data_IF_842481438488
#
_entry.id   IF_842481438488
#
_cell.length_a   1.000
_cell.length_b   1.000
_cell.length_c   1.000
_cell.angle_alpha   90.00
_cell.angle_beta   90.00
_cell.angle_gamma   90.00
#
_symmetry.space_group_name_H-M   'P 1'
#
loop_
_entity.id
_entity.type
_entity.pdbx_description
1 polymer ?
#
# COMPACT_ATOMS: atom_id res chain seq x y z
N UNK A 1 9.06 49.40 -11.24
CA UNK A 1 9.55 48.53 -12.22
C UNK A 1 10.09 47.39 -11.58
N UNK A 2 9.76 46.33 -11.88
CA UNK A 2 9.87 44.88 -11.06
C UNK A 2 11.10 44.79 -11.02
N UNK A 3 11.67 44.76 -9.40
CA UNK A 3 12.74 44.28 -9.12
C UNK A 3 12.59 42.39 -8.70
N UNK A 4 12.73 41.19 -9.45
CA UNK A 4 13.41 40.16 -9.36
C UNK A 4 12.16 39.36 -8.36
N UNK A 5 11.72 38.56 -8.02
CA UNK A 5 10.84 37.77 -7.72
C UNK A 5 11.71 36.35 -7.76
N UNK A 6 13.41 36.57 -7.77
CA UNK A 6 14.41 35.37 -7.85
C UNK A 6 15.15 34.74 -6.58
N UNK A 7 13.96 34.26 -5.92
CA UNK A 7 14.16 33.78 -5.03
C UNK A 7 12.63 32.63 -4.55
N UNK A 8 12.43 31.72 -5.88
CA UNK A 8 11.30 30.75 -5.31
C UNK A 8 12.13 29.64 -4.87
N UNK A 9 11.83 28.75 -4.15
CA UNK A 9 11.85 28.23 -2.90
C UNK A 9 13.06 27.26 -2.85
N UNK A 10 14.18 27.35 -2.24
CA UNK A 10 14.94 26.66 -1.12
C UNK A 10 14.76 25.70 -0.50
N UNK A 11 13.14 25.88 -0.62
CA UNK A 11 12.65 25.32 0.64
C UNK A 11 11.49 23.73 0.31
N UNK A 12 12.35 22.88 -0.37
CA UNK A 12 12.16 21.81 -1.32
C UNK A 12 12.85 21.01 -1.11
N UNK A 13 14.34 20.58 0.30
CA UNK A 13 15.02 19.78 0.21
C UNK A 13 15.11 18.43 0.01
N UNK A 14 14.37 18.53 -0.95
CA UNK A 14 13.74 16.98 -1.99
C UNK A 14 14.98 16.69 -2.96
N UNK A 15 15.79 15.65 -2.57
CA UNK A 15 16.61 15.39 -3.63
C UNK A 15 16.23 14.43 -5.02
N UNK A 16 14.67 14.74 -4.82
CA UNK A 16 14.03 13.74 -6.03
C UNK A 16 13.98 14.25 -7.38
N UNK A 17 14.40 15.41 -7.35
CA UNK A 17 14.52 16.10 -8.64
C UNK A 17 15.94 15.57 -8.96
N UNK A 18 16.89 16.03 -8.76
CA UNK A 18 18.36 15.83 -9.09
C UNK A 18 18.56 14.28 -8.75
N UNK A 19 18.01 12.95 -7.92
CA UNK A 19 17.64 11.55 -8.58
C UNK A 19 16.41 11.05 -8.01
N UNK A 20 15.99 11.36 -9.49
CA UNK A 20 14.25 10.49 -9.59
C UNK A 20 14.31 9.15 -9.20
N UNK A 21 12.57 8.81 -8.39
CA UNK A 21 12.85 7.58 -8.64
C UNK A 21 12.62 6.49 -9.97
N UNK A 22 13.05 5.35 -9.58
CA UNK A 22 13.58 4.42 -10.73
C UNK A 22 11.72 3.90 -11.71
N UNK A 23 11.85 3.91 -13.04
CA UNK A 23 11.00 3.65 -13.74
C UNK A 23 10.77 2.84 -14.90
N UNK A 24 10.09 1.92 -14.93
CA UNK A 24 9.86 0.95 -16.45
C UNK A 24 9.18 2.12 -17.86
N UNK A 25 9.64 1.11 -18.48
CA UNK A 25 9.42 1.77 -19.98
C UNK A 25 7.65 2.45 -20.05
N UNK A 26 6.81 1.87 -19.54
CA UNK A 26 5.64 1.42 -19.29
C UNK A 26 5.43 3.04 -18.07
N UNK A 27 5.97 3.50 -17.29
CA UNK A 27 6.45 4.44 -16.42
C UNK A 27 6.07 4.30 -15.24
N UNK A 28 5.94 3.06 -14.44
CA UNK A 28 5.41 2.33 -13.32
C UNK A 28 7.16 2.32 -12.54
N UNK A 29 6.59 2.88 -11.31
CA UNK A 29 8.21 2.62 -10.33
C UNK A 29 8.28 1.31 -10.08
N UNK A 30 9.87 1.03 -10.44
CA UNK A 30 10.05 -0.41 -10.25
C UNK A 30 10.17 -0.51 -8.86
N UNK A 31 10.54 0.06 -7.79
CA UNK A 31 10.85 -0.17 -6.52
C UNK A 31 9.55 -0.76 -5.96
N UNK A 32 8.53 -0.19 -6.65
CA UNK A 32 7.00 -0.51 -5.82
C UNK A 32 6.97 -2.53 -6.22
N UNK A 33 7.38 -2.66 -7.43
CA UNK A 33 7.03 -3.74 -7.59
C UNK A 33 7.60 -5.02 -6.37
N UNK A 34 8.59 -4.44 -5.60
CA UNK A 34 9.03 -5.35 -4.20
C UNK A 34 8.59 -4.34 -3.49
N UNK A 35 7.55 -4.05 -2.97
CA UNK A 35 6.56 -3.11 -1.74
C UNK A 35 5.90 -4.31 -0.99
N UNK A 36 5.69 -3.89 0.12
CA UNK A 36 4.45 -4.18 0.98
C UNK A 36 3.11 -4.23 0.38
N UNK A 37 2.76 -3.78 -0.04
CA UNK A 37 1.42 -3.53 -0.76
C UNK A 37 0.71 -4.84 -1.53
N UNK A 38 1.93 -4.56 -2.68
CA UNK A 38 0.95 -5.14 -3.90
C UNK A 38 1.95 -7.31 -3.40
N UNK A 39 2.42 -7.11 -2.14
CA UNK A 39 3.02 -8.44 -1.94
C UNK A 39 1.76 -8.83 -0.72
N UNK A 40 1.11 -7.77 0.28
CA UNK A 40 -0.15 -8.38 1.12
C UNK A 40 -1.17 -8.68 0.33
N UNK A 41 -1.50 -8.13 -0.85
CA UNK A 41 -2.65 -7.95 -2.28
C UNK A 41 -2.26 -9.53 -2.85
N UNK A 42 -1.11 -9.94 -3.30
CA UNK A 42 -0.70 -11.18 -3.57
C UNK A 42 -0.88 -12.72 -2.66
N UNK A 43 -0.48 -12.10 -1.04
CA UNK A 43 -0.88 -13.14 -0.32
C UNK A 43 -2.47 -13.51 -0.04
N UNK A 44 -3.22 -12.08 -0.41
CA UNK A 44 -4.35 -12.62 0.16
C UNK A 44 -5.16 -13.21 -0.92
N UNK A 45 -4.91 -12.72 -2.23
CA UNK A 45 -5.32 -12.84 -3.53
C UNK A 45 -5.10 -15.21 -3.29
N UNK A 46 -4.13 -15.82 -3.08
CA UNK A 46 -3.61 -16.85 -2.70
C UNK A 46 -4.54 -17.75 -2.18
N UNK A 47 -5.13 -16.76 -0.77
CA UNK A 47 -5.95 -17.59 -0.06
C UNK A 47 -7.16 -17.63 -0.50
N UNK A 48 -7.79 -17.43 -1.71
CA UNK A 48 -8.43 -17.79 -2.88
C UNK A 48 -8.42 -18.91 -4.00
N UNK A 49 -7.09 -19.19 -4.02
CA UNK A 49 -6.60 -20.17 -4.44
C UNK A 49 -6.50 -19.06 -6.14
N UNK A 50 -6.14 -17.95 -6.36
CA UNK A 50 -5.96 -16.82 -7.11
C UNK A 50 -4.60 -16.45 -7.32
N UNK A 51 -3.66 -16.79 -8.22
CA UNK A 51 -2.44 -16.35 -8.64
C UNK A 51 -2.08 -15.42 -9.24
N UNK A 52 -1.27 -14.20 -9.03
CA UNK A 52 -1.06 -13.16 -9.51
C UNK A 52 0.02 -13.03 -9.07
N UNK A 53 1.54 -12.52 -10.33
CA UNK A 53 2.40 -11.91 -10.05
C UNK A 53 2.39 -10.25 -9.22
N UNK A 54 3.34 -10.16 -8.24
CA UNK A 54 3.37 -9.07 -7.66
C UNK A 54 3.26 -7.66 -8.17
N UNK A 55 4.26 -7.97 -9.34
CA UNK A 55 4.60 -7.22 -10.59
C UNK A 55 3.02 -6.60 -11.50
N UNK A 56 2.08 -7.57 -11.03
CA UNK A 56 0.86 -7.21 -11.66
C UNK A 56 0.11 -6.32 -10.91
N UNK A 57 0.19 -7.13 -9.71
CA UNK A 57 -0.96 -6.33 -8.74
C UNK A 57 -0.41 -4.81 -8.61
N UNK A 58 1.21 -4.78 -8.66
CA UNK A 58 1.99 -3.47 -8.41
C UNK A 58 1.76 -2.45 -9.43
N UNK A 59 1.77 -2.87 -10.66
CA UNK A 59 1.38 -1.69 -11.53
C UNK A 59 -0.73 -1.52 -11.03
N UNK A 60 -1.41 -2.59 -11.05
CA UNK A 60 -2.48 -2.13 -10.95
C UNK A 60 -2.73 -1.19 -9.49
N UNK A 61 -1.82 -1.25 -8.62
CA UNK A 61 -1.86 0.10 -7.36
C UNK A 61 -1.61 1.30 -8.20
N UNK A 62 -0.78 1.24 -8.86
CA UNK A 62 -0.53 2.73 -9.92
C UNK A 62 -1.33 2.90 -10.18
N UNK A 63 -1.56 2.21 -11.27
CA UNK A 63 -2.86 2.50 -12.39
C UNK A 63 -3.95 3.81 -11.38
N UNK A 64 -4.17 3.24 -10.32
CA UNK A 64 -5.33 3.46 -9.23
C UNK A 64 -4.62 4.77 -8.50
N UNK A 65 -3.29 4.89 -9.02
CA UNK A 65 -2.81 6.00 -7.89
C UNK A 65 -2.98 7.88 -8.14
N UNK A 66 -3.33 8.61 -7.25
CA UNK A 66 -3.61 10.32 -7.41
C UNK A 66 -2.35 10.33 -7.95
N UNK A 67 -2.37 11.55 -8.35
CA UNK A 67 -1.10 12.82 -8.78
C UNK A 67 -0.10 12.64 -7.51
N UNK A 68 -0.69 12.63 -6.36
CA UNK A 68 0.15 13.00 -4.85
C UNK A 68 1.54 11.60 -5.22
N UNK A 69 1.44 10.39 -6.19
CA UNK A 69 2.31 9.67 -5.81
C UNK A 69 3.45 10.53 -6.70
N UNK A 70 3.43 11.06 -7.30
CA UNK A 70 3.91 11.63 -8.67
C UNK A 70 4.67 13.20 -7.88
N UNK A 71 3.86 13.91 -7.09
CA UNK A 71 4.09 15.57 -6.46
C UNK A 71 4.96 14.33 -5.49
N UNK A 72 4.74 14.00 -4.51
CA UNK A 72 5.60 13.28 -3.31
C UNK A 72 7.12 12.76 -4.16
N UNK A 73 7.23 11.86 -4.71
CA UNK A 73 8.40 11.34 -5.32
C UNK A 73 9.51 12.64 -5.87
N UNK A 74 8.84 13.89 -6.00
CA UNK A 74 9.47 14.90 -6.10
C UNK A 74 10.68 15.70 -5.06
N UNK A 75 9.89 15.28 -3.91
CA UNK A 75 10.30 15.25 -2.58
C UNK A 75 11.57 14.30 -2.26
N UNK A 76 10.32 13.15 -2.19
CA UNK A 76 11.73 11.94 -1.57
C UNK A 76 11.15 10.71 -2.34
N UNK A 77 11.80 10.33 -3.60
CA UNK A 77 11.50 9.31 -4.20
C UNK A 77 11.28 7.74 -3.99
N UNK A 78 11.42 7.45 -2.76
CA UNK A 78 10.59 6.25 -1.67
C UNK A 78 9.21 6.44 -1.62
N UNK A 79 8.80 7.64 -1.86
CA UNK A 79 7.70 7.78 -2.09
C UNK A 79 6.20 7.24 -3.15
N UNK A 80 7.33 6.69 -3.93
CA UNK A 80 6.66 5.13 -5.12
C UNK A 80 6.43 4.40 -4.80
N UNK A 81 7.14 3.92 -3.79
CA UNK A 81 6.95 2.96 -2.89
C UNK A 81 5.50 2.52 -2.21
N UNK A 82 5.00 3.44 -1.50
CA UNK A 82 4.11 3.81 -0.56
C UNK A 82 2.77 2.97 -1.28
N UNK A 83 1.86 1.93 -0.96
CA UNK A 83 0.56 1.96 -1.41
C UNK A 83 -0.26 2.30 0.06
N UNK A 84 -1.65 2.98 -0.37
CA UNK A 84 -2.44 3.45 0.21
C UNK A 84 -3.77 2.56 -0.15
N UNK A 85 -4.32 3.05 1.26
CA UNK A 85 -5.30 2.10 1.63
C UNK A 85 -6.38 2.09 -0.10
N UNK A 86 -6.43 3.52 -0.64
CA UNK A 86 -7.69 3.21 -1.32
C UNK A 86 -7.17 2.79 -2.54
N UNK A 87 -6.15 2.45 -3.20
CA UNK A 87 -5.48 2.24 -4.19
C UNK A 87 -5.52 0.34 -3.87
N UNK A 88 -5.56 0.07 -2.42
CA UNK A 88 -5.51 -1.71 -2.18
C UNK A 88 -6.69 -2.00 -2.53
N UNK A 89 -7.71 -1.04 -1.85
CA UNK A 89 -8.91 -1.32 -1.74
C UNK A 89 -9.64 -1.55 -3.14
N UNK A 90 -9.16 -0.38 -4.12
CA UNK A 90 -9.54 -0.29 -5.46
C UNK A 90 -8.81 -1.97 -6.39
N UNK A 91 -8.01 -2.64 -6.23
CA UNK A 91 -7.32 -3.68 -6.58
C UNK A 91 -7.68 -4.77 -6.17
N UNK A 92 -8.48 -4.86 -4.66
CA UNK A 92 -9.38 -5.95 -4.25
C UNK A 92 -10.63 -6.25 -4.90
N UNK A 93 -10.93 -4.66 -4.94
CA UNK A 93 -12.64 -4.99 -5.97
C UNK A 93 -12.46 -5.21 -7.23
N UNK A 94 -11.37 -4.73 -7.77
CA UNK A 94 -11.20 -5.14 -9.35
C UNK A 94 -10.93 -7.08 -9.06
N UNK A 95 -10.82 -7.72 -8.80
CA UNK A 95 -10.46 -9.04 -8.05
C UNK A 95 -11.81 -9.30 -7.57
N UNK A 96 -12.91 -8.96 -7.67
CA UNK A 96 -14.40 -9.20 -7.09
C UNK A 96 -14.88 -9.57 -5.54
N UNK A 97 -13.88 -8.54 -4.83
CA UNK A 97 -14.21 -8.77 -3.56
C UNK A 97 -14.87 -7.34 -2.60
N UNK A 98 -15.38 -7.66 -1.79
CA UNK A 98 -15.45 -6.34 -0.84
C UNK A 98 -15.14 -6.01 0.36
N UNK A 99 -14.44 -4.84 0.38
CA UNK A 99 -13.59 -4.44 1.48
C UNK A 99 -14.19 -4.50 2.75
N UNK A 100 -14.41 -4.89 3.58
CA UNK A 100 -15.21 -4.77 4.87
C UNK A 100 -13.96 -4.21 5.96
N UNK A 101 -14.29 -2.28 6.33
CA UNK A 101 -12.60 -2.15 7.75
C UNK A 101 -13.98 -2.76 9.01
N UNK A 102 -12.81 -2.76 9.50
CA UNK A 102 -12.90 -3.23 10.95
C UNK A 102 -12.09 -2.54 11.89
N UNK A 103 -12.24 -2.17 12.85
CA UNK A 103 -11.03 -1.58 14.01
C UNK A 103 -10.73 -2.88 15.10
N UNK A 104 -10.89 -4.35 15.44
CA UNK A 104 -10.74 -4.91 16.03
C UNK A 104 -10.25 -6.13 15.61
N UNK A 105 -8.39 -6.55 15.84
CA UNK A 105 -7.88 -7.43 15.22
C UNK A 105 -8.25 -9.05 15.49
N UNK A 106 -9.01 -8.95 16.90
CA UNK A 106 -9.12 -9.86 17.43
C UNK A 106 -10.77 -10.35 17.49
N UNK A 107 -11.35 -9.89 16.41
CA UNK A 107 -12.50 -10.40 15.25
C UNK A 107 -12.64 -11.18 14.22
N UNK A 108 -10.72 -11.53 13.70
CA UNK A 108 -10.42 -12.06 12.66
C UNK A 108 -10.71 -13.56 13.05
N UNK A 109 -11.35 -14.33 12.05
CA UNK A 109 -10.99 -15.54 12.25
C UNK A 109 -9.74 -16.42 11.60
N UNK A 110 -9.12 -17.02 12.12
CA UNK A 110 -8.17 -17.88 10.57
C UNK A 110 -8.39 -18.68 9.89
N UNK A 111 -9.61 -19.57 9.94
CA UNK A 111 -10.41 -20.49 9.51
C UNK A 111 -11.40 -19.61 8.44
N UNK A 112 -11.70 -18.66 8.93
CA UNK A 112 -12.67 -17.82 7.72
C UNK A 112 -12.14 -16.60 7.02
N UNK A 113 -11.73 -15.85 7.78
CA UNK A 113 -11.11 -14.29 7.57
C UNK A 113 -9.89 -14.37 6.44
N UNK A 114 -10.03 -13.60 5.50
CA UNK A 114 -8.76 -13.17 4.85
C UNK A 114 -8.91 -11.36 4.81
N UNK A 115 -7.81 -10.91 5.18
CA UNK A 115 -7.91 -9.44 5.74
C UNK A 115 -6.26 -9.00 5.45
N UNK A 116 -6.45 -8.03 5.05
CA UNK A 116 -4.98 -6.99 4.80
C UNK A 116 -5.34 -5.85 5.96
N UNK A 117 -3.87 -5.71 6.84
CA UNK A 117 -4.09 -4.91 7.69
C UNK A 117 -2.88 -4.07 7.47
N UNK A 118 -2.94 -3.08 8.09
CA UNK A 118 -1.84 -1.72 7.69
C UNK A 118 -1.51 -1.41 9.16
N UNK A 119 0.17 -1.84 9.34
CA UNK A 119 0.68 -1.64 10.41
C UNK A 119 1.65 -0.47 10.19
N UNK A 120 2.05 -0.38 11.97
CA UNK A 120 3.34 0.64 11.77
C UNK A 120 4.10 0.13 13.30
N UNK A 121 5.57 0.56 12.81
CA UNK A 121 6.52 0.73 13.92
C UNK A 121 6.73 2.08 14.72
N UNK A 122 5.46 3.30 14.27
CA UNK A 122 6.05 4.62 14.95
C UNK A 122 7.01 5.70 14.40
N UNK A 123 7.37 5.36 13.41
CA UNK A 123 8.94 5.89 13.09
C UNK A 123 8.25 6.32 11.27
N UNK A 124 8.93 6.48 10.66
CA UNK A 124 8.70 7.48 8.95
C UNK A 124 8.29 6.02 8.11
N UNK A 125 9.56 5.29 8.64
CA UNK A 125 10.23 4.29 8.12
C UNK A 125 9.54 2.93 7.78
N UNK A 126 8.35 2.92 8.99
CA UNK A 126 7.91 1.74 9.63
C UNK A 126 6.78 1.15 9.04
N UNK A 127 6.06 1.71 7.63
CA UNK A 127 4.92 1.42 7.44
C UNK A 127 5.34 0.03 6.45
N UNK A 128 4.23 -0.70 6.81
CA UNK A 128 3.62 -2.02 6.44
C UNK A 128 2.39 -2.70 6.34
N UNK A 129 2.10 -3.28 5.20
CA UNK A 129 1.06 -3.92 4.91
C UNK A 129 1.19 -5.59 5.15
N UNK A 130 0.87 -5.95 5.48
CA UNK A 130 0.64 -7.41 5.98
C UNK A 130 -0.85 -8.20 5.55
N UNK A 131 -0.73 -9.20 5.28
CA UNK A 131 -2.00 -10.44 5.14
C UNK A 131 -2.48 -11.07 6.23
N UNK A 132 -3.58 -11.34 6.86
CA UNK A 132 -4.13 -12.03 7.46
C UNK A 132 -4.88 -13.60 7.21
N UNK A 133 -4.70 -14.65 6.82
CA UNK A 133 -4.00 -14.88 8.36
C UNK A 133 -2.27 -15.62 7.97
N UNK A 134 -1.57 -14.99 6.92
CA UNK A 134 -0.49 -15.38 6.24
C UNK A 134 0.56 -15.14 7.35
N UNK A 135 0.40 -13.81 7.61
CA UNK A 135 1.33 -13.30 9.14
C UNK A 135 -0.23 -13.34 10.30
N UNK A 136 0.44 -14.43 11.51
CA UNK A 136 -0.84 -14.87 12.81
C UNK A 136 -0.29 -13.59 13.61
N UNK A 137 0.89 -13.25 13.89
CA UNK A 137 1.08 -12.82 14.99
C UNK A 137 1.59 -10.58 14.50
N UNK A 138 0.37 -10.34 14.37
CA UNK A 138 0.45 -8.78 13.59
C UNK A 138 0.52 -7.71 14.56
N UNK A 139 -0.05 -8.04 15.91
CA UNK A 139 0.07 -7.14 16.86
C UNK A 139 1.25 -7.45 17.45
N UNK A 140 2.35 -8.25 17.51
CA UNK A 140 3.91 -8.23 17.77
C UNK A 140 4.78 -8.12 16.45
N UNK A 141 4.50 -7.76 15.27
CA UNK A 141 5.05 -7.47 13.89
C UNK A 141 6.87 -6.16 14.09
N UNK A 142 6.22 -5.49 15.03
CA UNK A 142 7.66 -4.84 15.02
C UNK A 142 7.60 -4.98 16.99
N UNK A 143 7.00 -5.66 17.74
CA UNK A 143 7.03 -6.16 18.97
C UNK A 143 6.35 -5.07 19.69
N UNK A 144 6.92 -4.43 20.35
CA UNK A 144 5.62 -3.45 21.50
C UNK A 144 5.59 -1.94 20.67
N UNK A 145 6.54 -1.53 19.80
CA UNK A 145 5.95 -0.38 18.88
C UNK A 145 5.52 -0.83 17.79
N UNK A 146 4.51 -1.97 17.83
CA UNK A 146 3.46 -2.20 16.89
C UNK A 146 2.29 -1.27 17.20
N UNK A 147 2.15 -0.75 15.54
CA UNK A 147 0.56 0.32 15.88
C UNK A 147 0.03 -0.40 14.79
N UNK A 148 -1.54 -0.87 14.75
CA UNK A 148 -2.81 -1.39 13.40
C UNK A 148 -3.36 -0.36 13.32
N UNK A 149 -3.10 0.28 12.32
CA UNK A 149 -4.03 1.89 11.52
C UNK A 149 -5.16 1.31 10.99
N UNK A 150 -5.32 0.46 10.24
CA UNK A 150 -6.19 -0.36 9.47
C UNK A 150 -5.94 -2.28 9.31
N UNK A 151 -7.61 -2.34 9.08
CA UNK A 151 -7.69 -3.67 9.07
C UNK A 151 -9.01 -3.67 7.88
N UNK A 152 -8.81 -4.58 6.82
CA UNK A 152 -9.69 -4.52 5.80
C UNK A 152 -10.28 -5.90 6.09
N UNK A 153 -11.32 -6.48 5.97
CA UNK A 153 -11.53 -8.12 5.57
C UNK A 153 -11.93 -7.90 3.93
N UNK A 154 -11.50 -8.74 3.31
CA UNK A 154 -11.96 -9.19 2.10
C UNK A 154 -13.29 -9.96 1.99
N UNK A 155 -14.73 -10.21 1.50
CA UNK A 155 -15.50 -11.16 1.14
C UNK A 155 -15.83 -11.04 0.14
N UNK A 156 -15.96 -12.15 -0.30
CA UNK A 156 -16.27 -12.42 -1.92
C UNK A 156 -17.82 -11.62 -2.06
N UNK A 157 -18.00 -10.63 -3.14
CA UNK A 157 -19.30 -9.99 -3.77
C UNK A 157 -20.11 -10.97 -4.14
N UNK A 158 -19.95 -12.26 -4.22
CA UNK A 158 -21.12 -13.49 -4.38
C UNK A 158 -21.57 -14.38 -3.45
N UNK A 159 -20.83 -13.91 -2.40
CA UNK A 159 -21.70 -14.59 -0.82
C UNK A 159 -22.48 -13.56 -0.59
N UNK A 160 -23.94 -14.02 -0.59
CA UNK A 160 -24.54 -13.25 -0.05
C UNK A 160 -24.36 -13.30 2.01
N UNK A 161 -23.67 -12.26 2.31
CA UNK A 161 -23.60 -12.00 4.21
C UNK A 161 -25.32 -12.84 4.52
N UNK A 162 -24.96 -14.19 4.92
CA UNK A 162 -26.42 -14.54 5.81
C UNK A 162 -26.57 -13.66 7.45
#
# INVERSE_FOLDING_TARGET
MCFLLALTPVIFSGCGVFNPASRDAEGYYTRHFLSCGPDAVSDALRQFDIYRPRTSISKQIQDNSNIWRNLTTLVHKTCGDISCPHEIITVCKKYGYNVLPIRDIHKLDASKDVALVLISSGIASGWHWVCFPVVTDIENYYGDETMIHRIFILKDINIKSE
#
